data_IF_718895846635
#
_entry.id   IF_718895846635
#
_cell.length_a   1.000
_cell.length_b   1.000
_cell.length_c   1.000
_cell.angle_alpha   90.00
_cell.angle_beta   90.00
_cell.angle_gamma   90.00
#
_symmetry.space_group_name_H-M   'P 1'
#
loop_
_entity.id
_entity.type
_entity.pdbx_description
1 polymer ?
#
# COMPACT_ATOMS: atom_id res chain seq x y z
N UNK A 1 18.85 0.83 -19.90
CA UNK A 1 18.00 -0.18 -20.01
C UNK A 1 17.50 -1.65 -19.24
N UNK A 2 16.65 -2.15 -19.15
CA UNK A 2 16.24 -3.45 -18.32
C UNK A 2 16.70 -4.39 -19.62
N UNK A 3 17.21 -5.46 -19.61
CA UNK A 3 17.03 -6.60 -20.54
C UNK A 3 16.21 -7.55 -20.36
N UNK A 4 15.85 -8.21 -18.87
CA UNK A 4 15.63 -9.42 -18.62
C UNK A 4 15.16 -8.67 -17.17
N UNK A 5 13.42 -9.27 -16.82
CA UNK A 5 12.79 -8.92 -15.69
C UNK A 5 12.11 -10.70 -15.40
N UNK A 6 12.64 -10.81 -13.81
CA UNK A 6 11.98 -11.84 -13.25
C UNK A 6 10.74 -11.40 -12.64
N UNK A 7 9.44 -11.66 -12.85
CA UNK A 7 8.08 -11.53 -12.10
C UNK A 7 7.73 -12.08 -10.72
N UNK A 8 8.38 -11.72 -9.59
CA UNK A 8 7.83 -12.52 -8.49
C UNK A 8 6.60 -12.14 -8.14
N UNK A 9 5.62 -12.80 -8.72
CA UNK A 9 4.34 -12.82 -8.52
C UNK A 9 3.61 -13.54 -9.42
N UNK A 10 2.13 -13.73 -9.55
CA UNK A 10 1.14 -15.20 -10.16
C UNK A 10 0.01 -14.32 -10.62
N UNK A 11 -0.62 -15.47 -11.22
CA UNK A 11 -1.95 -14.93 -12.28
C UNK A 11 -2.28 -14.07 -12.77
N UNK A 12 -2.98 -13.00 -13.07
CA UNK A 12 -3.41 -11.71 -13.54
C UNK A 12 -2.09 -10.92 -13.84
N UNK A 13 -1.74 -10.50 -12.43
CA UNK A 13 -0.73 -9.51 -12.31
C UNK A 13 0.85 -9.73 -13.22
N UNK A 14 0.82 -10.89 -13.30
CA UNK A 14 2.10 -11.25 -13.99
C UNK A 14 2.01 -11.46 -15.35
N UNK A 15 0.91 -11.54 -16.07
CA UNK A 15 0.47 -11.90 -17.42
C UNK A 15 0.39 -9.66 -17.68
N UNK A 16 -0.15 -9.49 -17.00
CA UNK A 16 -0.34 -7.37 -16.88
C UNK A 16 1.06 -7.49 -17.32
N UNK A 17 2.45 -7.10 -16.47
CA UNK A 17 3.45 -7.08 -16.28
C UNK A 17 4.24 -7.43 -17.81
N UNK A 18 4.41 -9.29 -17.92
CA UNK A 18 4.63 -10.05 -18.68
C UNK A 18 4.19 -9.04 -20.54
N UNK A 19 2.82 -8.61 -20.73
CA UNK A 19 2.17 -8.21 -21.69
C UNK A 19 3.49 -6.56 -22.17
N UNK A 20 3.54 -5.43 -20.98
CA UNK A 20 4.05 -4.50 -20.99
C UNK A 20 5.57 -5.14 -21.62
N UNK A 21 6.35 -5.89 -20.34
CA UNK A 21 7.61 -5.99 -20.65
C UNK A 21 7.87 -6.29 -22.55
N UNK A 22 7.00 -7.86 -23.12
CA UNK A 22 6.81 -7.18 -24.21
C UNK A 22 6.66 -6.27 -25.18
N UNK A 23 5.89 -5.87 -24.98
CA UNK A 23 5.68 -4.39 -25.78
C UNK A 23 6.80 -3.52 -25.98
N UNK A 24 7.73 -3.53 -24.84
CA UNK A 24 9.14 -2.90 -24.52
C UNK A 24 10.42 -3.58 -24.97
N UNK A 25 10.15 -4.89 -25.55
CA UNK A 25 11.15 -5.84 -25.93
C UNK A 25 11.92 -6.21 -24.92
N UNK A 26 11.60 -5.71 -23.94
CA UNK A 26 12.22 -6.73 -22.31
C UNK A 26 11.83 -8.49 -21.66
N UNK A 27 12.99 -9.17 -22.25
CA UNK A 27 12.79 -10.50 -22.19
C UNK A 27 11.95 -10.77 -20.45
N UNK A 28 11.15 -11.79 -20.31
CA UNK A 28 10.78 -12.36 -19.06
C UNK A 28 10.26 -13.57 -18.58
N UNK A 29 10.60 -13.76 -17.49
CA UNK A 29 10.41 -15.07 -16.06
C UNK A 29 10.02 -14.92 -15.48
N UNK A 30 9.26 -16.19 -15.26
CA UNK A 30 7.96 -16.39 -14.22
C UNK A 30 8.82 -17.19 -13.43
N UNK A 31 7.78 -17.31 -12.23
CA UNK A 31 7.79 -18.21 -11.23
C UNK A 31 6.48 -19.10 -10.75
N UNK A 32 6.82 -20.18 -10.41
CA UNK A 32 5.72 -20.78 -10.04
C UNK A 32 5.80 -21.28 -9.39
N UNK A 33 4.40 -21.65 -8.44
CA UNK A 33 4.38 -23.14 -7.46
C UNK A 33 4.02 -24.47 -8.37
N UNK A 34 4.14 -25.50 -7.48
CA UNK A 34 3.92 -26.66 -7.98
C UNK A 34 2.46 -27.02 -8.58
N UNK A 35 1.54 -26.02 -7.81
CA UNK A 35 0.06 -25.84 -8.48
C UNK A 35 -0.30 -24.61 -9.59
N UNK A 36 0.91 -24.03 -9.86
CA UNK A 36 0.73 -23.49 -11.34
C UNK A 36 1.66 -23.52 -12.36
N UNK A 37 1.99 -24.66 -12.02
CA UNK A 37 3.23 -25.01 -13.07
C UNK A 37 2.48 -24.44 -14.43
N UNK A 38 1.17 -25.04 -15.13
CA UNK A 38 0.34 -24.81 -16.09
C UNK A 38 0.35 -23.08 -16.29
N UNK A 39 -0.05 -22.49 -15.19
CA UNK A 39 -1.27 -21.18 -15.01
C UNK A 39 -0.88 -20.39 -16.14
N UNK A 40 -1.16 -19.58 -16.85
CA UNK A 40 -1.38 -18.92 -17.74
C UNK A 40 0.13 -18.03 -18.42
N UNK A 41 0.66 -17.46 -17.10
CA UNK A 41 1.59 -16.37 -16.78
C UNK A 41 2.97 -17.29 -17.06
N UNK A 42 2.83 -18.94 -16.49
CA UNK A 42 4.18 -19.43 -16.92
C UNK A 42 4.17 -19.71 -18.79
N UNK A 43 3.33 -19.65 -18.79
CA UNK A 43 2.84 -19.92 -20.45
C UNK A 43 3.47 -18.79 -21.41
N UNK A 44 2.79 -17.60 -20.49
CA UNK A 44 3.99 -16.58 -21.56
C UNK A 44 4.39 -16.52 -21.44
N UNK A 45 5.30 -16.52 -20.65
CA UNK A 45 6.49 -16.01 -20.39
C UNK A 45 8.12 -16.71 -21.26
N UNK A 46 9.11 -15.96 -21.50
CA UNK A 46 10.11 -16.39 -21.95
C UNK A 46 11.02 -17.71 -21.68
N UNK A 47 10.84 -17.40 -19.88
CA UNK A 47 11.27 -18.78 -19.06
C UNK A 47 10.88 -18.60 -18.24
N UNK A 48 10.48 -19.91 -17.41
CA UNK A 48 9.91 -19.86 -16.50
C UNK A 48 10.72 -20.92 -15.12
N UNK A 49 10.61 -20.89 -13.41
CA UNK A 49 11.43 -21.45 -13.01
C UNK A 49 10.43 -22.18 -11.84
N UNK A 50 10.71 -22.96 -11.21
CA UNK A 50 9.64 -23.82 -9.94
C UNK A 50 10.31 -23.34 -8.67
N UNK A 51 9.68 -22.70 -7.84
CA UNK A 51 9.82 -22.33 -6.59
C UNK A 51 9.33 -23.46 -5.53
N UNK A 52 9.17 -24.80 -6.57
CA UNK A 52 8.43 -25.65 -5.33
C UNK A 52 7.80 -25.57 -4.59
N UNK A 53 7.17 -26.91 -3.85
CA UNK A 53 5.73 -26.12 -2.69
C UNK A 53 4.22 -26.36 -3.49
N UNK A 54 3.33 -25.83 -2.78
CA UNK A 54 2.00 -25.82 -3.09
C UNK A 54 1.34 -24.59 -2.67
N UNK A 55 1.79 -24.34 -1.14
CA UNK A 55 1.08 -22.61 -0.61
C UNK A 55 2.47 -21.77 -0.73
N UNK A 56 1.66 -20.09 -0.59
CA UNK A 56 2.61 -19.27 -0.82
C UNK A 56 3.76 -19.35 0.29
N UNK A 57 3.70 -19.59 1.09
CA UNK A 57 5.16 -19.48 2.22
C UNK A 57 6.46 -20.75 1.37
N UNK A 58 5.78 -21.54 0.83
CA UNK A 58 6.80 -22.55 0.54
C UNK A 58 7.48 -22.41 -1.17
N UNK A 59 6.63 -21.18 -1.47
CA UNK A 59 6.90 -20.98 -3.03
C UNK A 59 6.99 -19.33 -3.17
N UNK A 60 6.01 -18.74 -3.69
CA UNK A 60 5.66 -16.89 -3.77
C UNK A 60 6.84 -16.24 -2.08
N UNK A 61 6.54 -16.94 -1.31
CA UNK A 61 7.18 -16.30 -0.06
C UNK A 61 8.57 -16.64 0.21
N UNK A 62 8.95 -17.47 -0.55
CA UNK A 62 9.73 -18.05 0.00
C UNK A 62 11.75 -17.36 -1.07
N UNK A 63 12.09 -16.37 -0.22
CA UNK A 63 12.69 -15.49 -0.81
C UNK A 63 14.05 -16.46 -0.88
N UNK A 64 14.32 -17.29 -0.52
CA UNK A 64 15.69 -18.09 -1.09
C UNK A 64 15.56 -18.67 -2.73
N UNK A 65 14.36 -19.37 -2.78
CA UNK A 65 13.89 -19.94 -3.61
C UNK A 65 13.96 -18.82 -5.19
N UNK A 66 13.56 -17.37 -4.45
CA UNK A 66 13.22 -16.76 -5.75
C UNK A 66 14.71 -15.79 -6.02
N UNK A 67 15.71 -16.05 -5.01
CA UNK A 67 16.74 -15.21 -5.22
C UNK A 67 17.48 -16.39 -6.31
N UNK A 68 17.39 -17.10 -6.10
CA UNK A 68 18.04 -18.49 -6.90
C UNK A 68 17.62 -18.48 -8.25
N UNK A 69 16.11 -18.33 -8.40
CA UNK A 69 15.80 -17.99 -9.86
C UNK A 69 16.20 -16.94 -10.39
N UNK A 70 16.03 -15.89 -9.78
CA UNK A 70 17.49 -14.76 -10.26
C UNK A 70 18.59 -14.80 -10.89
N UNK A 71 19.68 -15.84 -10.28
CA UNK A 71 20.67 -15.98 -10.55
C UNK A 71 20.68 -17.06 -11.41
N UNK A 72 19.47 -17.81 -11.32
CA UNK A 72 19.46 -18.88 -12.51
C UNK A 72 19.17 -17.74 -13.87
N UNK A 73 18.40 -16.99 -14.11
CA UNK A 73 17.86 -16.43 -15.16
C UNK A 73 18.57 -16.06 -15.92
N UNK A 74 19.40 -14.93 -14.78
CA UNK A 74 20.94 -13.99 -14.68
C UNK A 74 19.24 -12.64 -15.38
N UNK A 75 18.18 -12.45 -14.63
CA UNK A 75 17.10 -11.38 -14.62
C UNK A 75 17.91 -10.08 -13.89
N UNK A 76 17.84 -8.42 -14.95
CA UNK A 76 18.37 -7.59 -14.46
C UNK A 76 17.88 -6.71 -13.89
N UNK A 77 16.37 -7.14 -13.53
CA UNK A 77 15.37 -6.19 -12.88
C UNK A 77 14.64 -7.59 -12.05
N UNK A 78 13.51 -7.42 -11.03
CA UNK A 78 12.38 -8.03 -10.61
C UNK A 78 11.41 -7.16 -10.05
N UNK A 79 10.15 -7.48 -10.91
CA UNK A 79 8.50 -6.54 -10.86
C UNK A 79 8.02 -7.77 -9.73
N UNK A 80 7.57 -7.04 -8.62
CA UNK A 80 7.16 -7.97 -7.39
C UNK A 80 5.72 -7.94 -7.64
N UNK A 81 4.89 -6.88 -8.62
CA UNK A 81 3.71 -7.15 -8.82
C UNK A 81 3.03 -6.40 -7.45
N UNK A 82 1.74 -6.93 -6.94
CA UNK A 82 1.40 -6.24 -5.87
C UNK A 82 1.10 -7.96 -4.98
N UNK A 83 0.86 -6.98 -3.65
CA UNK A 83 0.74 -8.43 -2.47
C UNK A 83 2.44 -9.36 -2.32
N UNK A 84 2.39 -10.24 -1.89
CA UNK A 84 3.61 -11.13 -1.61
C UNK A 84 5.01 -10.03 -0.95
N UNK A 85 5.45 -10.02 -1.53
CA UNK A 85 6.58 -9.34 -1.24
C UNK A 85 6.57 -7.94 -1.71
N UNK A 86 5.39 -7.41 -2.57
CA UNK A 86 5.63 -5.86 -3.45
C UNK A 86 5.63 -4.41 -1.82
N UNK A 87 5.69 -5.13 -0.93
CA UNK A 87 5.85 -3.94 0.38
C UNK A 87 6.81 -4.66 1.25
N UNK A 88 7.95 -5.64 0.94
CA UNK A 88 8.41 -6.45 2.01
C UNK A 88 10.38 -5.47 1.82
N UNK A 89 10.59 -4.79 2.44
CA UNK A 89 11.72 -3.96 2.65
C UNK A 89 13.02 -4.56 2.51
N UNK A 90 12.92 -5.93 3.14
CA UNK A 90 13.97 -6.68 3.15
C UNK A 90 14.13 -7.55 2.06
N UNK A 91 13.39 -7.90 1.51
CA UNK A 91 13.37 -8.34 0.07
C UNK A 91 13.80 -7.72 -0.82
N UNK A 92 12.99 -6.06 -1.33
CA UNK A 92 13.93 -5.22 -1.77
C UNK A 92 15.33 -4.86 -1.75
N UNK A 93 15.83 -4.75 -0.72
CA UNK A 93 17.17 -5.04 -0.21
C UNK A 93 17.75 -6.46 -0.62
N UNK A 94 17.56 -7.11 -0.35
CA UNK A 94 18.27 -8.43 -0.74
C UNK A 94 18.11 -8.58 -2.05
N UNK A 95 17.21 -8.30 -3.51
CA UNK A 95 17.44 -7.52 -4.62
C UNK A 95 18.59 -6.91 -5.08
N UNK A 96 18.22 -5.85 -4.71
CA UNK A 96 19.35 -4.48 -4.86
C UNK A 96 20.94 -4.79 -4.44
N UNK A 97 20.78 -5.50 -3.11
CA UNK A 97 22.29 -5.68 -2.83
C UNK A 97 23.10 -6.76 -3.80
N UNK A 98 22.01 -7.74 -4.61
CA UNK A 98 22.72 -8.19 -6.04
C UNK A 98 22.93 -7.99 -6.90
N UNK A 99 22.90 -6.28 -7.17
CA UNK A 99 22.81 -5.50 -8.02
C UNK A 99 22.00 -5.40 -8.82
N UNK A 100 20.59 -6.51 -8.69
CA UNK A 100 19.60 -6.09 -9.66
C UNK A 100 18.70 -5.24 -9.15
N UNK A 101 17.48 -4.60 -10.22
CA UNK A 101 16.83 -3.72 -10.29
C UNK A 101 15.93 -4.10 -9.67
N UNK A 102 15.28 -3.51 -8.19
CA UNK A 102 13.98 -3.44 -7.72
C UNK A 102 12.93 -2.61 -8.08
N UNK A 103 11.69 -3.28 -9.15
CA UNK A 103 10.72 -2.54 -9.61
C UNK A 103 9.99 -2.02 -8.59
N UNK A 104 10.34 -1.10 -7.86
CA UNK A 104 9.45 -0.51 -6.82
C UNK A 104 10.39 0.65 -6.38
N UNK A 105 9.81 1.08 -4.87
CA UNK A 105 9.98 1.96 -4.26
C UNK A 105 11.64 1.77 -4.13
N UNK A 106 12.05 2.80 -3.32
CA UNK A 106 13.04 2.66 -2.31
C UNK A 106 12.91 1.79 -0.88
N UNK A 107 13.74 0.72 -0.30
CA UNK A 107 13.49 -0.09 0.98
C UNK A 107 13.04 1.17 2.28
N UNK A 108 13.58 1.95 2.43
CA UNK A 108 13.44 3.01 3.03
C UNK A 108 12.00 3.93 3.37
N UNK A 109 11.59 3.74 1.82
CA UNK A 109 10.20 4.47 2.09
C UNK A 109 8.69 3.03 2.16
N UNK A 110 9.34 2.06 1.67
CA UNK A 110 8.49 1.22 2.06
C UNK A 110 8.27 1.14 3.72
N UNK A 111 9.59 0.70 4.36
CA UNK A 111 9.62 0.87 5.58
C UNK A 111 8.69 2.02 6.78
N UNK A 112 9.26 3.22 5.78
CA UNK A 112 8.55 4.08 6.80
C UNK A 112 7.28 4.52 6.48
N UNK A 113 6.54 4.14 5.04
CA UNK A 113 5.16 4.27 4.84
C UNK A 113 4.65 3.08 5.42
N UNK A 114 4.87 1.91 5.35
CA UNK A 114 4.39 0.59 6.39
C UNK A 114 3.60 0.59 7.47
N UNK A 115 4.21 1.47 8.07
CA UNK A 115 4.24 1.71 9.92
C UNK A 115 3.07 2.75 9.77
N UNK A 116 2.06 2.72 10.37
CA UNK A 116 0.96 3.92 10.74
C UNK A 116 1.27 4.90 11.60
N UNK A 117 2.36 4.90 12.65
CA UNK A 117 2.59 6.41 12.87
C UNK A 117 3.58 6.92 12.18
N UNK A 118 4.28 5.97 11.64
CA UNK A 118 5.60 6.74 10.41
C UNK A 118 5.36 7.39 9.61
N UNK A 119 4.38 6.39 9.06
CA UNK A 119 3.49 7.22 8.06
C UNK A 119 2.83 8.24 7.95
N UNK A 120 1.70 8.55 8.59
CA UNK A 120 1.24 9.49 9.22
C UNK A 120 2.45 10.66 9.33
N UNK A 121 3.62 10.70 10.43
CA UNK A 121 4.46 11.27 10.54
C UNK A 121 5.21 12.13 9.27
N UNK A 122 5.18 11.50 8.64
CA UNK A 122 5.81 11.59 7.06
C UNK A 122 4.48 12.50 6.18
N UNK A 123 3.55 12.22 6.21
CA UNK A 123 2.32 12.65 5.30
C UNK A 123 2.57 14.52 6.37
N UNK A 124 2.72 14.33 7.28
CA UNK A 124 2.47 15.59 8.20
C UNK A 124 3.74 16.27 7.70
N UNK A 125 4.85 15.72 7.77
CA UNK A 125 6.36 16.51 6.81
C UNK A 125 6.30 16.84 5.59
N UNK A 126 5.51 16.06 4.76
CA UNK A 126 5.18 16.26 3.74
C UNK A 126 4.20 17.50 3.40
N UNK A 127 3.35 17.99 4.43
CA UNK A 127 1.89 19.03 4.74
C UNK A 127 0.45 18.20 4.41
N UNK A 128 0.65 17.22 4.05
CA UNK A 128 -0.55 16.37 3.87
C UNK A 128 -1.41 16.43 5.03
N UNK A 129 -2.65 17.05 5.20
CA UNK A 129 -3.40 16.64 6.34
C UNK A 129 -3.68 15.40 6.70
N UNK A 130 -4.02 14.76 8.15
CA UNK A 130 -4.22 13.68 8.29
C UNK A 130 -5.23 14.05 9.61
N UNK A 131 -6.13 13.13 9.72
CA UNK A 131 -7.22 13.16 10.57
C UNK A 131 -6.84 13.26 12.15
N UNK A 132 -7.25 13.91 13.04
CA UNK A 132 -7.00 14.83 13.94
C UNK A 132 -6.61 13.40 14.87
N UNK A 133 -5.25 13.15 15.47
CA UNK A 133 -5.42 12.18 16.38
C UNK A 133 -3.76 12.09 16.76
N UNK A 134 -3.73 10.85 18.09
CA UNK A 134 -2.30 10.99 18.51
C UNK A 134 -1.03 10.50 17.95
N UNK A 135 0.15 11.44 17.97
CA UNK A 135 1.50 11.12 17.28
C UNK A 135 2.18 9.99 17.87
N UNK A 136 1.80 9.97 19.10
CA UNK A 136 2.62 8.88 20.24
C UNK A 136 0.93 7.67 20.36
N UNK A 137 1.81 6.74 21.26
CA UNK A 137 0.89 5.79 21.56
C UNK A 137 0.15 6.15 22.84
N UNK A 138 -0.97 5.48 23.22
CA UNK A 138 -1.58 6.46 24.52
C UNK A 138 -1.54 4.58 25.23
N UNK A 139 -1.51 5.71 26.41
CA UNK A 139 -1.28 4.84 27.55
C UNK A 139 -2.46 4.59 29.07
N UNK A 140 -3.12 5.58 29.35
CA UNK A 140 -4.24 5.91 29.97
C UNK A 140 -5.60 6.57 29.19
N UNK A 141 -6.68 5.79 29.80
CA UNK A 141 -8.33 6.36 30.01
C UNK A 141 -8.07 7.96 29.93
N UNK A 142 -7.16 8.73 30.37
CA UNK A 142 -7.34 10.02 30.56
C UNK A 142 -7.20 10.59 29.47
N UNK A 143 -6.06 10.46 28.82
CA UNK A 143 -5.56 10.79 27.44
C UNK A 143 -6.62 10.14 26.22
N UNK A 144 -7.33 9.63 26.49
CA UNK A 144 -7.96 8.94 25.47
C UNK A 144 -9.21 10.07 25.69
N UNK A 145 -10.06 10.26 26.68
CA UNK A 145 -11.08 10.87 26.86
C UNK A 145 -10.40 12.70 27.06
N UNK A 146 -9.59 13.39 27.46
CA UNK A 146 -8.72 14.33 26.56
C UNK A 146 -8.40 14.92 25.77
N UNK A 147 -8.51 13.75 24.79
CA UNK A 147 -8.46 13.92 23.38
C UNK A 147 -9.75 14.04 22.64
N UNK A 148 -10.54 13.10 23.52
CA UNK A 148 -12.26 13.06 22.97
C UNK A 148 -13.01 14.60 22.88
N UNK A 149 -12.43 14.79 24.16
CA UNK A 149 -13.19 16.71 24.86
C UNK A 149 -12.78 17.32 23.51
N UNK A 150 -11.15 17.46 23.14
CA UNK A 150 -10.50 18.38 22.56
C UNK A 150 -10.82 18.31 21.16
N UNK A 151 -11.27 17.44 20.51
CA UNK A 151 -11.60 16.72 18.83
C UNK A 151 -12.82 16.55 18.57
N UNK A 152 -13.75 16.51 19.32
CA UNK A 152 -15.10 15.88 19.29
C UNK A 152 -15.16 14.49 19.22
N UNK A 153 -16.36 14.06 19.73
CA UNK A 153 -16.79 12.98 19.75
C UNK A 153 -17.92 11.86 18.34
N UNK A 154 -17.61 11.30 17.62
CA UNK A 154 -16.78 10.17 18.64
C UNK A 154 -15.39 9.51 18.20
N UNK A 155 -14.81 9.13 18.84
CA UNK A 155 -13.11 8.78 18.54
C UNK A 155 -13.19 7.06 18.56
N UNK A 156 -12.06 6.67 17.47
CA UNK A 156 -11.41 5.84 17.27
C UNK A 156 -10.07 5.52 18.05
N UNK A 157 -10.46 4.27 19.21
CA UNK A 157 -8.90 3.46 19.42
C UNK A 157 -8.39 2.34 18.70
N UNK A 158 -7.26 2.69 18.18
CA UNK A 158 -6.73 1.67 16.76
C UNK A 158 -5.64 1.03 17.10
N UNK A 159 -5.16 -0.13 16.97
CA UNK A 159 -4.12 -1.06 17.66
C UNK A 159 -3.12 -0.36 16.81
N UNK A 160 -1.78 0.02 17.28
CA UNK A 160 -0.71 0.63 16.35
C UNK A 160 -0.11 -0.21 15.18
N UNK A 161 -0.23 -1.43 15.50
CA UNK A 161 0.40 -2.64 14.56
C UNK A 161 -0.58 -3.28 14.30
N UNK A 162 -1.18 -3.49 12.82
CA UNK A 162 -1.91 -4.33 12.19
C UNK A 162 -3.30 -3.09 11.26
N UNK A 163 -4.06 -3.81 10.70
CA UNK A 163 -4.61 -3.15 9.31
C UNK A 163 -6.21 -4.26 9.43
N UNK A 164 -6.80 -3.63 8.59
CA UNK A 164 -8.34 -4.14 8.29
C UNK A 164 -9.12 -3.92 9.27
N UNK A 165 -9.21 -2.67 10.06
CA UNK A 165 -10.29 -2.06 11.15
C UNK A 165 -9.74 -3.66 12.37
N UNK A 166 -9.01 -4.60 12.61
CA UNK A 166 -9.07 -5.51 13.45
C UNK A 166 -8.31 -4.24 14.70
N UNK A 167 -9.14 -4.45 16.31
CA UNK A 167 -8.35 -3.81 16.94
C UNK A 167 -8.31 -2.41 17.10
N UNK A 168 -9.52 -2.29 16.11
CA UNK A 168 -10.72 -0.74 16.43
C UNK A 168 -11.62 -0.65 17.26
N UNK A 169 -12.15 0.01 17.81
CA UNK A 169 -12.82 0.49 18.90
C UNK A 169 -13.34 1.76 18.56
N UNK A 170 -14.64 2.41 18.34
CA UNK A 170 -14.80 3.17 18.01
C UNK A 170 -16.09 3.90 19.55
N UNK A 171 -15.78 4.95 19.80
CA UNK A 171 -16.28 5.42 21.52
C UNK A 171 -17.45 6.62 21.18
N UNK A 172 -17.98 6.37 21.27
CA UNK A 172 -19.10 7.65 21.05
C UNK A 172 -19.44 8.45 22.54
N UNK A 173 -18.59 8.41 23.63
CA UNK A 173 -18.42 9.35 24.80
C UNK A 173 -17.76 8.98 26.12
N UNK A 174 -16.97 9.65 26.72
CA UNK A 174 -16.24 9.38 27.80
C UNK A 174 -15.93 8.41 28.71
N UNK A 175 -17.86 7.85 29.01
CA UNK A 175 -17.66 6.80 30.30
C UNK A 175 -16.98 5.23 29.46
N UNK A 176 -17.26 5.34 28.33
CA UNK A 176 -16.82 4.39 27.12
C UNK A 176 -15.37 4.07 26.78
N UNK A 177 -14.54 4.70 27.38
CA UNK A 177 -12.93 4.98 27.00
C UNK A 177 -12.75 3.62 27.96
N UNK A 178 -12.73 3.70 29.08
CA UNK A 178 -11.99 2.46 30.17
C UNK A 178 -12.32 0.77 29.00
N UNK A 179 -13.40 0.82 28.59
CA UNK A 179 -13.64 -0.57 28.01
C UNK A 179 -12.98 -0.97 26.81
N UNK A 180 -13.12 0.18 26.05
CA UNK A 180 -12.96 0.04 24.86
C UNK A 180 -11.54 0.19 24.73
N UNK A 181 -10.80 0.76 25.26
CA UNK A 181 -9.28 0.80 25.71
C UNK A 181 -8.60 -0.89 25.76
N UNK A 182 -9.34 -1.45 27.08
CA UNK A 182 -8.95 -2.49 27.57
C UNK A 182 -8.93 -3.90 26.58
N UNK A 183 -10.24 -3.63 25.56
CA UNK A 183 -10.87 -4.30 24.99
C UNK A 183 -9.72 -4.15 23.44
N UNK A 184 -9.39 -2.97 22.80
CA UNK A 184 -8.37 -2.76 21.86
C UNK A 184 -7.13 -3.57 22.37
N UNK A 185 -6.43 -3.20 23.36
CA UNK A 185 -5.23 -3.96 23.72
C UNK A 185 -4.84 -4.76 23.80
N UNK A 186 -6.44 -5.85 24.05
CA UNK A 186 -6.44 -7.60 24.31
C UNK A 186 -6.19 -7.81 22.93
N UNK A 187 -7.32 -7.39 21.92
CA UNK A 187 -7.30 -7.75 20.57
C UNK A 187 -5.51 -7.56 19.95
N UNK A 188 -5.29 -5.80 20.11
CA UNK A 188 -3.83 -5.93 19.13
C UNK A 188 -3.04 -6.93 19.75
N UNK A 189 -3.10 -7.15 21.38
CA UNK A 189 -1.96 -8.61 21.71
C UNK A 189 -2.53 -9.57 21.13
N UNK A 190 -3.37 -10.25 21.50
CA UNK A 190 -3.85 -11.34 20.59
C UNK A 190 -3.28 -11.62 19.43
N UNK A 191 -3.48 -10.86 17.95
CA UNK A 191 -3.91 -10.64 16.78
C UNK A 191 -2.27 -9.97 16.65
N UNK A 192 -1.45 -9.68 17.08
CA UNK A 192 -0.35 -9.00 16.68
C UNK A 192 0.57 -8.60 17.30
N UNK A 193 0.46 -9.28 18.51
CA UNK A 193 1.71 -9.81 19.89
C UNK A 193 2.03 -8.30 20.64
N UNK A 194 1.72 -7.39 20.02
CA UNK A 194 1.51 -6.20 20.60
C UNK A 194 0.55 -5.34 21.41
N UNK A 195 0.48 -4.77 22.40
CA UNK A 195 -1.10 -3.76 22.98
C UNK A 195 -0.99 -2.76 22.80
N UNK A 196 -0.30 -1.66 22.07
CA UNK A 196 -0.15 -0.30 21.94
C UNK A 196 -0.71 -0.27 20.96
N UNK A 197 -1.61 1.02 21.35
CA UNK A 197 -2.75 1.37 20.62
C UNK A 197 -2.50 3.06 20.42
N UNK A 198 -3.46 3.66 19.76
CA UNK A 198 -3.30 5.15 19.31
C UNK A 198 -4.94 5.46 19.00
N UNK A 199 -5.64 6.87 19.30
CA UNK A 199 -6.61 7.21 19.31
C UNK A 199 -6.75 8.87 18.07
N UNK A 200 -7.59 8.74 17.04
CA UNK A 200 -7.85 9.26 16.39
C UNK A 200 -9.52 9.82 15.89
N UNK A 201 -9.68 11.09 15.45
CA UNK A 201 -11.31 11.03 14.93
C UNK A 201 -11.67 9.92 14.40
N UNK A 202 -13.05 9.87 14.81
CA UNK A 202 -14.04 9.19 13.64
C UNK A 202 -14.65 9.16 12.61
N UNK A 203 -14.38 9.51 11.71
CA UNK A 203 -15.27 10.26 10.77
C UNK A 203 -16.67 9.04 10.52
N UNK A 204 -18.00 9.21 10.49
CA UNK A 204 -18.88 8.68 10.74
C UNK A 204 -19.28 7.91 8.95
N UNK A 205 -19.20 9.20 8.03
CA UNK A 205 -19.52 9.31 6.59
C UNK A 205 -18.48 9.10 5.18
N UNK A 206 -16.98 8.48 5.47
CA UNK A 206 -16.20 9.07 4.82
C UNK A 206 -16.18 8.06 3.43
N UNK A 207 -16.12 8.89 2.35
CA UNK A 207 -15.15 8.23 0.94
C UNK A 207 -13.92 7.79 1.02
N UNK A 208 -13.40 6.91 0.66
CA UNK A 208 -12.57 6.26 0.44
C UNK A 208 -11.70 6.71 -0.97
N UNK A 209 -11.08 7.99 -1.14
CA UNK A 209 -10.29 8.39 -1.95
C UNK A 209 -9.04 8.15 -2.65
N UNK A 210 -8.49 7.80 -3.35
CA UNK A 210 -6.99 7.45 -3.60
C UNK A 210 -6.60 8.45 -4.57
N UNK A 211 -5.03 8.48 -4.63
CA UNK A 211 -4.47 9.38 -5.62
C UNK A 211 -3.19 8.54 -6.20
N UNK A 212 -3.11 8.11 -7.83
CA UNK A 212 -2.73 7.30 -8.44
C UNK A 212 -1.24 8.64 -8.44
N UNK A 213 0.24 7.79 -8.01
CA UNK A 213 1.50 8.21 -8.62
C UNK A 213 2.03 7.46 -9.05
N UNK A 214 3.00 8.42 -9.73
CA UNK A 214 4.21 8.03 -10.19
C UNK A 214 5.45 9.20 -10.09
N UNK A 215 6.66 8.24 -9.87
CA UNK A 215 8.16 9.09 -9.60
C UNK A 215 8.97 8.51 -9.73
N UNK A 216 10.16 9.31 -10.43
CA UNK A 216 11.58 8.92 -11.09
C UNK A 216 12.28 8.89 -9.81
N UNK A 217 13.86 8.53 -9.99
CA UNK A 217 15.13 8.31 -8.94
C UNK A 217 15.46 9.68 -9.00
N UNK A 218 15.06 10.86 -10.26
CA UNK A 218 15.57 12.44 -9.91
C UNK A 218 14.96 13.71 -9.07
N UNK A 219 13.33 12.78 -8.11
CA UNK A 219 12.89 13.40 -7.42
C UNK A 219 11.61 13.93 -7.68
N UNK A 220 11.35 13.69 -9.13
CA UNK A 220 9.97 14.42 -9.89
C UNK A 220 9.17 13.47 -9.32
N UNK A 221 7.75 13.48 -8.87
CA UNK A 221 6.97 12.97 -8.32
C UNK A 221 5.69 13.27 -9.09
N UNK A 222 4.80 13.14 -9.77
CA UNK A 222 3.48 13.44 -10.47
C UNK A 222 2.63 12.84 -9.87
N UNK A 223 0.95 13.26 -9.75
CA UNK A 223 -0.33 12.72 -9.89
C UNK A 223 -0.81 12.35 -10.90
N UNK A 224 -1.70 11.58 -11.15
CA UNK A 224 -2.11 10.79 -12.51
C UNK A 224 -3.75 11.35 -12.73
N UNK A 225 -4.46 10.57 -11.75
CA UNK A 225 -5.78 10.99 -11.75
C UNK A 225 -6.21 10.12 -10.15
N UNK A 226 -7.34 10.31 -9.83
CA UNK A 226 -8.02 9.85 -8.55
C UNK A 226 -8.57 8.67 -9.03
N UNK A 227 -9.48 7.70 -7.84
CA UNK A 227 -9.84 6.88 -7.77
C UNK A 227 -10.88 6.94 -6.88
N UNK A 228 -12.51 6.49 -6.59
CA UNK A 228 -13.20 6.82 -5.33
C UNK A 228 -13.32 4.72 -5.53
N UNK A 229 -12.91 4.49 -4.36
CA UNK A 229 -12.97 2.78 -3.79
C UNK A 229 -14.10 2.71 -2.70
N UNK A 230 -14.84 4.01 -2.26
CA UNK A 230 -15.79 3.82 -1.48
C UNK A 230 -16.49 2.51 -0.92
N UNK A 231 -17.16 1.59 -2.83
CA UNK A 231 -17.69 0.89 -2.25
C UNK A 231 -17.11 -0.54 -1.86
N UNK A 232 -17.23 -0.38 -0.61
CA UNK A 232 -16.24 -1.79 0.16
C UNK A 232 -17.23 -2.64 0.70
N UNK A 233 -16.80 -4.19 1.05
CA UNK A 233 -17.23 -4.86 2.06
C UNK A 233 -16.03 -5.31 2.94
N UNK A 234 -16.28 -5.28 4.21
CA UNK A 234 -15.60 -5.80 5.06
C UNK A 234 -13.90 -5.35 4.77
N UNK A 235 -13.83 -3.88 4.29
CA UNK A 235 -12.58 -3.07 4.00
C UNK A 235 -12.14 -3.95 2.88
N UNK A 236 -12.77 -4.75 1.78
CA UNK A 236 -12.72 -5.50 0.76
C UNK A 236 -13.44 -4.29 -0.23
N UNK A 237 -12.33 -3.21 -1.51
CA UNK A 237 -12.75 -2.58 -2.53
C UNK A 237 -13.62 -3.38 -3.40
N UNK A 238 -14.62 -3.16 -3.67
CA UNK A 238 -15.57 -3.77 -4.93
C UNK A 238 -15.63 -3.11 -5.75
N UNK A 239 -15.84 -2.04 -6.01
CA UNK A 239 -15.91 -0.85 -6.85
C UNK A 239 -14.82 -0.03 -7.04
N UNK A 240 -14.20 0.48 -8.06
CA UNK A 240 -13.66 1.60 -7.88
C UNK A 240 -13.90 2.38 -9.56
N UNK A 241 -14.25 3.50 -9.32
CA UNK A 241 -14.57 4.87 -10.05
C UNK A 241 -13.29 5.58 -10.35
N UNK A 242 -12.93 6.31 -11.78
CA UNK A 242 -12.06 6.80 -11.69
C UNK A 242 -13.01 8.10 -13.08
N UNK A 243 -12.14 9.13 -12.89
CA UNK A 243 -11.61 10.01 -11.60
C UNK A 243 -12.52 9.98 -10.75
N UNK A 244 -12.69 10.00 -9.25
CA UNK A 244 -13.32 9.56 -8.19
C UNK A 244 -14.67 11.30 -8.60
N UNK A 245 -16.13 11.04 -8.42
CA UNK A 245 -16.87 11.57 -8.96
C UNK A 245 -17.40 12.18 -7.69
N UNK A 246 -17.63 13.78 -8.19
CA UNK A 246 -18.71 14.48 -7.14
C UNK A 246 -17.51 15.06 -6.49
N UNK A 247 -16.59 15.50 -6.54
CA UNK A 247 -15.51 16.15 -5.61
C UNK A 247 -15.84 17.43 -5.99
N UNK A 248 -15.86 18.59 -4.79
CA UNK A 248 -15.81 19.66 -4.97
C UNK A 248 -14.34 20.71 -5.74
N UNK A 249 -15.07 21.87 -6.71
CA UNK A 249 -13.84 22.83 -7.51
C UNK A 249 -12.65 22.70 -6.53
N UNK A 250 -11.65 22.08 -7.01
CA UNK A 250 -10.40 22.47 -5.94
C UNK A 250 -9.88 21.57 -5.35
N UNK A 251 -10.66 20.50 -5.28
CA UNK A 251 -10.61 19.22 -4.24
C UNK A 251 -9.48 18.15 -4.22
N UNK A 252 -9.78 17.44 -5.70
CA UNK A 252 -8.97 16.77 -6.75
C UNK A 252 -7.58 17.26 -6.39
N UNK A 253 -7.53 18.83 -7.21
CA UNK A 253 -5.55 19.28 -7.30
C UNK A 253 -5.08 18.96 -5.55
N UNK A 254 -5.82 18.96 -4.56
CA UNK A 254 -5.87 19.38 -3.58
C UNK A 254 -4.71 18.23 -2.74
N UNK A 255 -6.01 17.40 -3.35
CA UNK A 255 -5.44 15.78 -2.18
C UNK A 255 -4.25 15.47 -3.23
N UNK A 256 -4.09 15.62 -4.70
CA UNK A 256 -2.60 15.24 -5.75
C UNK A 256 -1.78 16.65 -5.04
N UNK A 257 -1.88 17.22 -5.20
CA UNK A 257 -0.65 18.04 -4.35
C UNK A 257 -0.38 17.48 -3.00
N UNK A 258 -1.32 17.37 -2.28
CA UNK A 258 -1.08 16.06 -0.72
C UNK A 258 -0.16 15.28 -0.84
N UNK A 259 -0.79 14.31 -2.00
CA UNK A 259 0.00 12.95 -2.42
C UNK A 259 1.32 13.16 -2.82
N UNK A 260 1.83 13.92 -3.67
CA UNK A 260 3.19 14.43 -4.20
C UNK A 260 4.06 14.59 -2.84
N UNK A 261 3.44 15.68 -2.33
CA UNK A 261 4.03 16.11 -1.10
C UNK A 261 4.48 15.03 -0.16
N UNK A 262 3.59 14.68 0.04
CA UNK A 262 4.02 13.17 1.40
C UNK A 262 4.70 12.15 0.24
N UNK A 263 4.60 11.70 -0.73
CA UNK A 263 5.64 10.87 -1.51
C UNK A 263 6.97 11.38 -1.08
N UNK A 264 6.97 12.64 -1.90
CA UNK A 264 8.34 13.76 -1.78
C UNK A 264 9.05 13.34 -0.46
N UNK A 265 8.08 13.74 0.37
CA UNK A 265 8.83 13.60 1.76
C UNK A 265 9.43 11.80 2.50
N UNK A 266 9.49 11.24 1.65
CA UNK A 266 10.00 9.78 1.88
C UNK A 266 11.47 10.07 0.88
N UNK A 267 11.27 10.48 0.00
CA UNK A 267 12.19 10.11 -1.05
C UNK A 267 11.34 9.11 -2.25
N UNK A 268 10.41 9.20 -2.37
CA UNK A 268 9.82 7.83 -2.92
C UNK A 268 9.84 7.88 -4.73
N UNK A 269 9.80 6.53 -5.40
CA UNK A 269 9.82 6.66 -6.96
C UNK A 269 9.01 5.59 -7.43
N UNK A 270 8.87 5.78 -8.33
CA UNK A 270 7.99 4.40 -9.31
C UNK A 270 6.61 4.81 -9.11
N UNK A 271 5.76 3.54 -9.35
CA UNK A 271 4.39 3.44 -9.34
C UNK A 271 3.55 3.61 -7.74
N UNK A 272 2.96 4.12 -7.40
CA UNK A 272 2.57 4.36 -5.99
C UNK A 272 1.03 5.06 -5.66
N UNK A 273 0.32 4.72 -4.97
CA UNK A 273 -0.73 5.23 -4.21
C UNK A 273 -1.40 6.15 -2.83
N UNK A 274 -1.48 7.05 -2.80
CA UNK A 274 -1.84 7.67 -1.99
C UNK A 274 -3.38 7.35 -1.29
N UNK A 275 -4.02 6.84 -0.17
CA UNK A 275 -5.06 6.86 0.52
C UNK A 275 -5.77 8.02 0.63
N UNK A 276 -6.73 8.56 0.72
CA UNK A 276 -7.44 9.70 1.78
C UNK A 276 -8.89 9.30 2.48
N UNK A 277 -9.10 9.64 2.88
CA UNK A 277 -10.76 9.50 3.69
C UNK A 277 -11.08 10.88 3.39
N UNK A 278 -12.42 11.10 2.60
CA UNK A 278 -12.60 12.58 2.47
C UNK A 278 -14.18 12.29 2.68
N UNK A 279 -14.59 13.92 3.94
CA UNK A 279 -15.84 13.82 4.04
C UNK A 279 -16.06 15.28 4.53
N UNK A 280 -17.00 15.86 4.07
CA UNK A 280 -17.41 17.16 4.42
C UNK A 280 -16.57 18.47 4.15
N UNK A 281 -16.13 18.45 2.85
CA UNK A 281 -15.50 18.66 2.51
C UNK A 281 -13.75 18.67 2.59
N UNK A 282 -13.58 18.13 3.67
CA UNK A 282 -12.14 17.90 3.99
C UNK A 282 -11.50 16.09 3.97
N UNK A 283 -10.72 16.61 3.31
CA UNK A 283 -9.61 15.52 2.96
C UNK A 283 -8.78 14.77 4.43
N UNK A 284 -8.22 13.28 4.60
CA UNK A 284 -7.44 13.42 5.77
C UNK A 284 -6.50 12.05 4.94
N UNK A 285 -4.67 12.34 4.66
CA UNK A 285 -4.22 10.83 4.69
C UNK A 285 -4.69 9.64 5.37
N UNK A 286 -4.89 8.84 4.80
CA UNK A 286 -4.86 7.53 5.22
C UNK A 286 -3.58 6.29 5.38
N UNK A 287 -2.98 6.05 4.22
CA UNK A 287 -1.96 5.52 4.27
C UNK A 287 -1.14 5.86 2.45
N UNK A 288 -0.34 4.87 2.39
CA UNK A 288 0.74 4.81 1.44
C UNK A 288 1.02 3.59 0.78
N UNK A 289 0.21 3.35 -0.38
CA UNK A 289 0.24 1.95 -0.81
C UNK A 289 1.68 2.12 -1.66
N UNK A 290 2.89 1.59 -1.13
CA UNK A 290 4.12 1.60 -1.70
C UNK A 290 4.32 0.34 -3.05
N UNK A 291 3.05 0.46 -3.91
CA UNK A 291 3.16 -0.41 -4.89
C UNK A 291 2.22 -0.11 -6.09
N UNK A 292 2.40 -0.89 -7.23
CA UNK A 292 1.35 -0.53 -8.40
C UNK A 292 -0.37 -1.36 -7.47
N UNK A 293 -1.32 -1.13 -7.32
CA UNK A 293 -2.44 -1.58 -6.54
C UNK A 293 -3.13 -2.59 -8.16
N UNK A 294 -3.89 -3.18 -7.52
CA UNK A 294 -5.27 -4.14 -8.34
C UNK A 294 -5.98 -3.14 -9.21
N UNK A 295 -6.28 -2.42 -8.59
CA UNK A 295 -7.43 -1.34 -9.55
C UNK A 295 -6.75 -0.50 -10.59
N UNK A 296 -5.42 0.13 -10.26
CA UNK A 296 -4.69 0.29 -12.03
C UNK A 296 -5.14 0.99 -12.89
N UNK A 297 -6.02 -0.39 -13.22
CA UNK A 297 -6.09 -0.63 -14.65
C UNK A 297 -7.30 0.53 -15.09
N UNK A 298 -8.17 0.81 -14.10
CA UNK A 298 -9.50 1.64 -14.14
C UNK A 298 -8.67 3.08 -14.52
N UNK A 299 -7.91 3.87 -14.02
CA UNK A 299 -6.58 5.39 -14.14
C UNK A 299 -6.38 5.08 -15.79
N UNK A 300 -5.67 3.45 -16.02
CA UNK A 300 -4.86 3.84 -17.45
C UNK A 300 -5.78 3.80 -18.44
N UNK A 301 -7.72 3.22 -18.26
CA UNK A 301 -8.50 3.18 -19.53
C UNK A 301 -8.42 4.28 -19.21
N UNK A 302 -9.03 5.79 -18.58
CA UNK A 302 -9.04 7.16 -18.39
C UNK A 302 -8.06 7.83 -19.27
N UNK A 303 -6.99 7.24 -18.54
CA UNK A 303 -5.79 8.10 -19.38
C UNK A 303 -4.54 7.97 -20.43
N UNK A 304 -4.96 6.70 -20.65
CA UNK A 304 -4.29 5.98 -21.57
C UNK A 304 -2.61 6.33 -21.86
N UNK A 305 -1.95 6.24 -20.63
CA UNK A 305 -0.83 5.54 -19.78
C UNK A 305 -0.82 4.28 -18.88
N UNK A 306 0.16 3.37 -19.67
CA UNK A 306 0.81 2.13 -18.88
C UNK A 306 1.28 2.46 -17.78
N UNK A 307 0.94 2.17 -16.85
CA UNK A 307 1.06 2.32 -15.56
C UNK A 307 2.43 1.19 -14.54
N UNK A 308 2.76 0.02 -15.56
CA UNK A 308 3.84 -0.77 -15.48
C UNK A 308 4.82 -0.05 -16.01
N UNK A 309 4.62 0.49 -17.84
CA UNK A 309 5.77 0.97 -18.31
C UNK A 309 6.91 1.56 -17.54
#
# INVERSE_FOLDING_TARGET
MLKKILIANRGEIAVRVIRTAREMGIATVAVYSELDRNALHVRLADEAYALGGQTAAESYLNTEAILDAIRKSGADGVHPGYGFFSENADFARAITEMGVAFIGPPPEAIVEMGDKVSSRKAALRGGAPIVPGTTEFVTTAKEIQDFGNDFGWPIAIKAAFGGGGRGMKVVQSADQVQEAMDSAQRESKAFFGRDEIYVERYLTWPRHIEVQLVGDKHGNVVWVSTRDCSAQRRHQKLIEEAPAPGLPDGVEEAMGEAAVKAAKAVGYYNAGTVEFIFQDNDFFFLEMNTRLQVEHPVTEVITGIDLVE
#
